data_IF_015138018727
#
_entry.id   IF_015138018727
#
_cell.length_a   1.000
_cell.length_b   1.000
_cell.length_c   1.000
_cell.angle_alpha   90.00
_cell.angle_beta   90.00
_cell.angle_gamma   90.00
#
_symmetry.space_group_name_H-M   'P 1'
#
loop_
_entity.id
_entity.type
_entity.pdbx_description
1 polymer ?
#
# COMPACT_ATOMS: atom_id res chain seq x y z
N UNK A 1 -0.70 -14.41 -18.04
CA UNK A 1 0.67 -15.07 -17.02
C UNK A 1 -0.37 -14.72 -15.94
N UNK A 2 -0.15 -16.01 -14.85
CA UNK A 2 -0.73 -16.40 -13.76
C UNK A 2 -0.69 -15.34 -12.60
N UNK A 3 -1.73 -14.69 -12.02
CA UNK A 3 -1.83 -13.58 -10.89
C UNK A 3 -1.50 -14.61 -9.87
N UNK A 4 -0.93 -16.11 -9.30
CA UNK A 4 -0.31 -16.70 -8.45
C UNK A 4 1.39 -16.42 -8.74
N UNK A 5 1.64 -16.67 -10.03
CA UNK A 5 3.09 -16.22 -10.01
C UNK A 5 3.55 -15.01 -10.29
N UNK A 6 3.38 -14.19 -10.07
CA UNK A 6 3.60 -12.84 -9.93
C UNK A 6 3.93 -12.15 -8.13
N UNK A 7 2.81 -12.79 -7.48
CA UNK A 7 2.68 -13.01 -6.17
C UNK A 7 3.05 -13.51 -4.92
N UNK A 8 3.87 -15.13 -5.59
CA UNK A 8 4.14 -16.04 -5.41
C UNK A 8 5.62 -15.68 -4.58
N UNK A 9 7.00 -14.94 -5.39
CA UNK A 9 7.83 -14.14 -4.59
C UNK A 9 7.43 -13.65 -3.56
N UNK A 10 6.56 -12.36 -2.70
CA UNK A 10 6.33 -11.48 -2.41
C UNK A 10 5.40 -12.93 -1.22
N UNK A 11 4.59 -13.45 -1.47
CA UNK A 11 4.08 -14.44 -0.32
C UNK A 11 5.22 -15.41 0.58
N UNK A 12 6.26 -15.70 -0.30
CA UNK A 12 7.12 -17.00 0.24
C UNK A 12 7.47 -16.18 1.20
N UNK A 13 8.76 -14.91 0.59
CA UNK A 13 8.68 -14.03 1.68
C UNK A 13 8.30 -13.42 2.78
N UNK A 14 7.11 -12.77 2.44
CA UNK A 14 6.19 -12.48 3.69
C UNK A 14 5.62 -13.70 4.63
N UNK A 15 5.79 -15.05 4.15
CA UNK A 15 5.48 -16.38 4.91
C UNK A 15 6.73 -16.40 5.55
N UNK A 16 8.05 -16.54 4.94
CA UNK A 16 9.12 -17.04 5.85
C UNK A 16 9.69 -15.28 6.99
N UNK A 17 9.48 -14.40 6.02
CA UNK A 17 9.84 -13.46 6.94
C UNK A 17 8.49 -13.34 8.46
N UNK A 18 7.72 -13.88 8.13
CA UNK A 18 6.33 -14.13 9.62
C UNK A 18 6.99 -15.66 10.63
N UNK A 19 7.59 -16.13 9.68
CA UNK A 19 8.19 -17.87 10.58
C UNK A 19 9.58 -17.17 11.53
N UNK A 20 10.66 -16.06 11.11
CA UNK A 20 11.41 -15.49 11.44
C UNK A 20 11.27 -14.67 12.34
N UNK A 21 10.26 -13.83 12.29
CA UNK A 21 9.60 -12.89 13.39
C UNK A 21 8.90 -13.70 14.57
N UNK A 22 7.65 -14.43 14.47
CA UNK A 22 7.85 -15.28 15.19
C UNK A 22 8.83 -16.08 16.56
N UNK A 23 9.88 -16.77 15.73
CA UNK A 23 10.80 -17.46 16.33
C UNK A 23 11.94 -16.19 17.39
N UNK A 24 12.36 -14.84 16.33
CA UNK A 24 12.58 -13.76 17.02
C UNK A 24 11.70 -13.51 18.57
N UNK A 25 10.56 -13.30 18.27
CA UNK A 25 9.60 -13.26 19.41
C UNK A 25 9.75 -14.34 20.44
N UNK A 26 10.00 -15.35 20.28
CA UNK A 26 9.80 -16.50 20.95
C UNK A 26 10.66 -16.84 22.04
N UNK A 27 11.86 -16.57 21.36
CA UNK A 27 13.35 -16.43 21.62
C UNK A 27 14.58 -15.10 22.34
N UNK A 28 13.71 -13.79 22.08
CA UNK A 28 14.42 -12.68 22.13
C UNK A 28 14.15 -12.54 24.26
N UNK A 29 13.05 -12.98 24.52
CA UNK A 29 13.21 -12.65 26.10
C UNK A 29 14.10 -13.60 26.78
N UNK A 30 14.79 -15.02 26.22
CA UNK A 30 15.45 -15.61 26.38
C UNK A 30 17.05 -14.80 26.73
N UNK A 31 17.32 -13.49 25.70
CA UNK A 31 18.40 -13.02 25.84
C UNK A 31 18.50 -11.65 27.43
N UNK A 32 17.30 -11.96 27.93
CA UNK A 32 17.83 -10.99 29.07
C UNK A 32 17.26 -9.76 28.70
N UNK A 33 18.34 -8.81 29.22
CA UNK A 33 18.04 -7.33 28.87
C UNK A 33 18.58 -7.19 27.54
N UNK A 34 18.97 -8.10 26.82
CA UNK A 34 19.46 -7.80 25.73
C UNK A 34 18.18 -8.23 24.43
N UNK A 35 17.21 -9.04 25.02
CA UNK A 35 16.31 -9.68 24.37
C UNK A 35 15.40 -8.39 23.83
N UNK A 36 15.19 -7.17 24.28
CA UNK A 36 14.00 -5.74 23.76
C UNK A 36 14.85 -5.20 22.51
N UNK A 37 16.16 -5.06 22.41
CA UNK A 37 17.38 -4.43 21.60
C UNK A 37 17.17 -5.66 20.46
N UNK A 38 17.22 -6.45 20.50
CA UNK A 38 17.56 -7.68 19.27
C UNK A 38 16.41 -7.74 18.89
N UNK A 39 15.36 -8.24 19.56
CA UNK A 39 14.30 -7.88 19.04
C UNK A 39 13.68 -6.70 18.18
N UNK A 40 13.75 -5.77 18.55
CA UNK A 40 13.35 -4.46 17.70
C UNK A 40 14.59 -4.17 16.66
N UNK A 41 16.12 -4.57 16.75
CA UNK A 41 16.72 -4.63 15.65
C UNK A 41 16.21 -5.76 14.57
N UNK A 42 16.22 -6.78 14.78
CA UNK A 42 15.37 -8.36 13.97
C UNK A 42 14.42 -7.58 13.64
N UNK A 43 13.43 -7.23 14.18
CA UNK A 43 12.03 -7.25 13.30
C UNK A 43 12.03 -6.14 12.06
N UNK A 44 12.63 -4.68 12.50
CA UNK A 44 13.23 -3.68 11.30
C UNK A 44 13.95 -4.27 10.47
N UNK A 45 14.98 -5.38 10.17
CA UNK A 45 15.61 -6.19 9.43
C UNK A 45 14.17 -6.87 8.99
N UNK A 46 13.54 -7.62 9.24
CA UNK A 46 13.12 -8.35 8.24
C UNK A 46 11.71 -7.42 8.04
N UNK A 47 11.49 -6.33 8.08
CA UNK A 47 10.54 -5.61 7.25
C UNK A 47 10.66 -4.84 6.31
N UNK A 48 12.54 -4.25 6.55
CA UNK A 48 13.19 -3.72 5.41
C UNK A 48 13.59 -5.06 4.62
N UNK A 49 13.71 -5.99 4.29
CA UNK A 49 13.85 -7.12 3.32
C UNK A 49 12.76 -7.26 3.03
N UNK A 50 10.87 -7.45 3.80
CA UNK A 50 10.10 -7.87 2.98
C UNK A 50 9.12 -6.43 1.93
N UNK A 51 10.05 -5.22 2.70
CA UNK A 51 9.47 -3.86 1.82
C UNK A 51 10.48 -3.99 0.40
N UNK A 52 11.49 -4.50 0.31
CA UNK A 52 12.54 -4.38 -0.73
C UNK A 52 12.09 -5.27 -1.65
N UNK A 53 12.07 -6.73 -1.06
CA UNK A 53 10.98 -8.08 -1.70
C UNK A 53 10.07 -7.89 -2.55
N UNK A 54 8.54 -6.56 -2.11
CA UNK A 54 7.54 -5.98 -2.45
C UNK A 54 7.87 -4.97 -3.92
N UNK A 55 8.66 -4.38 -3.42
CA UNK A 55 9.62 -3.10 -4.50
C UNK A 55 9.74 -3.73 -5.59
N UNK A 56 11.21 -5.23 -5.28
CA UNK A 56 11.42 -5.47 -6.70
C UNK A 56 10.70 -6.17 -7.12
N UNK A 57 10.10 -7.20 -7.03
CA UNK A 57 9.08 -8.03 -7.18
C UNK A 57 8.30 -7.14 -7.92
N UNK A 58 7.47 -5.81 -7.22
CA UNK A 58 6.66 -4.68 -8.11
C UNK A 58 7.26 -4.13 -9.65
N UNK A 59 8.39 -4.30 -9.42
CA UNK A 59 9.53 -3.28 -10.69
C UNK A 59 9.25 -4.49 -12.04
N UNK A 60 9.96 -5.70 -11.31
CA UNK A 60 10.00 -6.53 -12.53
C UNK A 60 8.56 -7.18 -13.33
N UNK A 61 7.21 -6.91 -12.32
CA UNK A 61 6.28 -6.85 -12.77
C UNK A 61 6.18 -5.94 -13.94
N UNK A 62 6.69 -4.54 -13.51
CA UNK A 62 6.07 -3.26 -14.19
C UNK A 62 7.00 -3.16 -15.55
N UNK A 63 8.15 -3.97 -14.79
CA UNK A 63 9.46 -3.81 -16.28
C UNK A 63 9.25 -4.84 -17.29
N UNK A 64 9.06 -5.98 -16.92
CA UNK A 64 8.19 -6.81 -18.39
C UNK A 64 7.30 -5.75 -19.35
N UNK A 65 6.45 -4.91 -18.36
CA UNK A 65 5.84 -3.95 -19.55
C UNK A 65 6.16 -2.87 -20.14
N UNK A 66 7.37 -2.27 -19.72
CA UNK A 66 7.84 -1.50 -20.18
C UNK A 66 9.98 -1.28 -19.76
N UNK A 67 10.29 -1.43 -20.60
CA UNK A 67 11.69 -1.50 -20.92
C UNK A 67 12.63 0.06 -19.98
N UNK A 68 13.27 -0.09 -19.18
CA UNK A 68 14.37 1.05 -18.50
C UNK A 68 15.24 0.76 -17.43
N UNK A 69 16.83 1.16 -17.41
CA UNK A 69 17.78 1.16 -16.91
C UNK A 69 17.76 1.68 -15.62
N UNK A 70 16.93 3.18 -15.14
CA UNK A 70 17.44 3.32 -14.13
C UNK A 70 16.78 3.01 -12.66
N UNK A 71 15.46 2.20 -12.63
CA UNK A 71 15.09 1.23 -11.63
C UNK A 71 16.11 0.37 -10.92
N UNK A 72 16.96 -0.60 -12.00
CA UNK A 72 17.55 -1.51 -11.38
C UNK A 72 18.77 -1.34 -10.81
N UNK A 73 19.45 0.65 -11.04
CA UNK A 73 20.08 1.38 -10.56
C UNK A 73 19.82 1.14 -8.60
N UNK A 74 18.81 2.24 -9.09
CA UNK A 74 17.93 2.69 -7.51
C UNK A 74 18.38 0.89 -6.94
N UNK A 75 17.46 -0.48 -7.04
CA UNK A 75 17.10 -1.56 -7.06
C UNK A 75 18.73 -2.16 -5.86
N UNK A 76 19.27 -1.99 -7.10
CA UNK A 76 21.01 -2.36 -6.71
C UNK A 76 21.57 -1.83 -5.27
N UNK A 77 21.78 -0.59 -5.65
CA UNK A 77 21.73 0.34 -4.38
C UNK A 77 21.07 0.38 -3.17
N UNK A 78 20.39 -0.27 -3.18
CA UNK A 78 18.38 -0.70 -1.85
C UNK A 78 19.44 -1.88 -1.66
N UNK A 79 19.96 -2.99 -2.22
CA UNK A 79 20.52 -4.23 -2.26
C UNK A 79 21.58 -4.17 -1.18
N UNK A 80 22.66 -3.50 -2.37
CA UNK A 80 24.02 -2.92 -1.24
C UNK A 80 24.06 -2.52 -0.13
N UNK A 81 22.53 -1.44 0.84
CA UNK A 81 22.93 -1.25 1.51
C UNK A 81 21.68 -1.84 2.19
N UNK A 82 21.25 -2.83 2.28
CA UNK A 82 20.77 -4.00 3.13
C UNK A 82 21.68 -5.29 3.51
N UNK A 83 22.82 -5.18 2.50
CA UNK A 83 23.78 -5.99 2.49
C UNK A 83 24.75 -5.35 3.63
N UNK A 84 24.71 -4.18 3.82
CA UNK A 84 25.76 -3.29 3.97
C UNK A 84 25.18 -3.06 5.85
N UNK A 85 24.19 -3.19 5.70
CA UNK A 85 23.29 -2.88 6.85
C UNK A 85 23.12 -4.32 7.69
N UNK A 86 22.69 -5.59 7.37
CA UNK A 86 23.36 -6.69 7.87
C UNK A 86 24.40 -7.02 7.96
N UNK A 87 25.81 -6.34 7.41
CA UNK A 87 26.65 -6.51 8.30
C UNK A 87 27.39 -5.49 9.41
N UNK A 88 26.34 -4.79 9.49
CA UNK A 88 26.73 -4.20 10.90
C UNK A 88 27.34 -2.58 10.56
N UNK A 89 27.03 -2.19 9.05
CA UNK A 89 27.86 -1.16 8.53
C UNK A 89 26.92 -0.38 8.08
N UNK A 90 25.59 0.07 9.30
CA UNK A 90 24.53 1.02 8.95
C UNK A 90 24.91 2.63 8.44
N UNK A 91 26.09 2.72 8.66
CA UNK A 91 26.48 4.54 8.02
C UNK A 91 26.81 4.29 6.69
N UNK A 92 27.17 3.31 6.58
CA UNK A 92 27.56 2.97 4.84
C UNK A 92 26.56 2.88 3.78
N UNK A 93 25.73 1.79 4.55
CA UNK A 93 24.56 1.43 3.83
C UNK A 93 23.78 2.86 3.44
N UNK A 94 23.15 3.31 4.96
CA UNK A 94 22.41 4.67 4.38
C UNK A 94 23.56 5.84 3.24
N UNK A 95 24.80 5.73 3.15
CA UNK A 95 25.19 7.01 2.37
C UNK A 95 25.44 5.88 0.84
N UNK A 96 25.68 4.65 0.57
CA UNK A 96 25.49 3.91 -0.43
C UNK A 96 24.55 4.36 -1.45
N UNK A 97 22.81 4.14 -0.63
CA UNK A 97 22.03 4.65 -1.31
C UNK A 97 21.17 5.76 -0.94
N UNK A 98 21.39 6.53 -0.62
CA UNK A 98 21.50 8.66 -0.92
C UNK A 98 21.99 8.36 -2.30
N UNK A 99 23.69 8.16 -2.53
CA UNK A 99 24.15 8.19 -4.13
C UNK A 99 23.61 7.41 -4.89
N UNK A 100 22.86 6.25 -5.07
CA UNK A 100 21.82 5.35 -5.44
C UNK A 100 20.96 6.61 -6.39
N UNK A 101 19.97 7.43 -5.23
CA UNK A 101 18.56 7.97 -5.52
C UNK A 101 19.15 9.67 -5.97
N UNK A 102 20.74 9.80 -5.88
CA UNK A 102 21.19 10.96 -6.25
C UNK A 102 21.63 11.19 -7.24
N UNK A 103 22.28 10.11 -7.93
CA UNK A 103 22.35 9.56 -9.23
C UNK A 103 21.68 8.80 -10.47
N UNK A 104 20.69 8.87 -10.12
CA UNK A 104 19.23 8.92 -11.00
C UNK A 104 18.99 10.07 -12.10
N UNK A 105 19.10 10.59 -13.09
CA UNK A 105 19.03 11.66 -13.78
C UNK A 105 17.70 10.41 -14.19
N UNK A 106 16.43 11.79 -14.07
CA UNK A 106 15.44 10.85 -15.20
C UNK A 106 14.75 12.39 -15.71
N UNK A 107 14.60 11.61 -17.29
CA UNK A 107 13.68 12.35 -18.55
C UNK A 107 12.36 11.38 -18.74
N UNK A 108 10.95 11.39 -18.14
CA UNK A 108 10.56 10.23 -17.92
C UNK A 108 9.13 10.09 -18.89
N UNK A 109 8.71 9.44 -19.47
CA UNK A 109 6.86 9.55 -19.78
C UNK A 109 6.59 8.56 -18.53
N UNK A 110 5.00 8.77 -18.42
CA UNK A 110 4.69 8.21 -17.41
C UNK A 110 4.83 7.04 -16.36
N UNK A 111 4.69 5.62 -17.30
CA UNK A 111 5.20 4.46 -16.83
C UNK A 111 6.60 4.12 -16.24
N UNK A 112 7.28 5.27 -16.26
CA UNK A 112 8.80 5.35 -15.41
C UNK A 112 8.82 5.88 -14.60
N UNK A 113 7.77 7.21 -14.37
CA UNK A 113 7.45 8.07 -13.24
C UNK A 113 7.12 6.73 -11.71
N UNK A 114 6.23 6.30 -12.56
CA UNK A 114 5.76 5.26 -11.50
C UNK A 114 6.63 4.26 -10.97
N UNK A 115 7.72 3.86 -11.20
CA UNK A 115 8.81 2.67 -11.24
C UNK A 115 9.47 3.28 -10.67
N UNK A 116 9.96 4.94 -10.70
CA UNK A 116 10.96 5.88 -10.04
C UNK A 116 10.32 6.30 -8.83
N UNK A 117 8.90 6.41 -8.60
CA UNK A 117 8.27 6.80 -7.50
C UNK A 117 8.15 5.36 -6.53
N UNK A 118 7.67 4.42 -7.19
CA UNK A 118 7.92 3.22 -6.25
C UNK A 118 9.37 2.91 -5.74
N UNK A 119 9.90 3.04 -6.68
CA UNK A 119 11.82 2.46 -6.13
C UNK A 119 12.32 3.21 -5.27
N UNK A 120 12.14 4.80 -5.34
CA UNK A 120 12.60 5.77 -4.49
C UNK A 120 11.81 5.50 -2.66
N UNK A 121 10.28 5.77 -3.06
CA UNK A 121 9.47 5.21 -1.47
C UNK A 121 9.85 3.75 -0.73
N UNK A 122 10.08 2.88 -1.45
CA UNK A 122 9.97 1.65 -1.10
C UNK A 122 11.38 1.56 -0.74
N UNK A 123 12.40 2.33 -1.07
CA UNK A 123 13.64 2.36 -0.62
C UNK A 123 14.03 3.58 0.56
N UNK A 124 13.27 4.62 0.51
CA UNK A 124 13.59 5.36 1.84
C UNK A 124 12.42 4.92 3.02
N UNK A 125 11.63 4.40 3.01
CA UNK A 125 11.13 3.09 3.62
C UNK A 125 11.99 2.48 4.75
N UNK A 126 12.55 1.64 3.13
CA UNK A 126 13.36 0.40 4.51
C UNK A 126 14.86 1.50 5.22
N UNK A 127 14.91 2.02 4.54
CA UNK A 127 16.26 3.08 5.57
C UNK A 127 15.61 3.78 6.63
N UNK A 128 14.62 4.43 6.52
CA UNK A 128 13.83 5.51 8.03
C UNK A 128 13.66 4.25 8.74
N UNK A 129 13.17 3.26 8.54
CA UNK A 129 12.90 1.86 9.20
C UNK A 129 14.10 1.24 9.95
N UNK A 130 15.12 1.01 8.94
CA UNK A 130 16.37 0.54 9.81
C UNK A 130 17.25 1.56 10.61
N UNK A 131 16.82 3.01 10.44
CA UNK A 131 17.39 4.33 10.95
C UNK A 131 16.94 4.26 12.26
N UNK A 132 15.91 3.64 12.58
CA UNK A 132 14.81 4.07 13.64
C UNK A 132 13.92 5.36 13.93
N UNK A 133 13.82 5.85 12.10
CA UNK A 133 13.48 6.81 12.60
C UNK A 133 11.48 6.48 11.80
N UNK A 134 11.40 5.63 11.40
CA UNK A 134 9.88 5.36 11.05
C UNK A 134 10.03 3.54 11.94
N UNK A 135 8.31 3.68 12.07
CA UNK A 135 8.30 2.32 13.07
C UNK A 135 8.30 1.49 11.89
N UNK A 136 8.25 -0.25 12.41
CA UNK A 136 8.53 -1.11 11.38
C UNK A 136 6.89 -1.44 11.47
N UNK A 137 6.35 -1.79 9.49
CA UNK A 137 5.34 -2.44 9.14
C UNK A 137 4.82 -3.43 10.46
N UNK A 138 3.29 -3.63 10.09
CA UNK A 138 2.50 -4.52 10.65
C UNK A 138 2.09 -5.43 9.09
N UNK A 139 1.63 -6.78 9.73
CA UNK A 139 0.69 -7.50 9.12
C UNK A 139 -0.72 -6.65 9.19
N UNK A 140 -1.77 -6.99 8.63
CA UNK A 140 -3.38 -6.90 9.24
C UNK A 140 -3.39 -7.53 10.12
N UNK A 141 -4.98 -7.28 10.76
CA UNK A 141 -5.25 -7.66 12.18
C UNK A 141 -6.61 -9.17 11.66
N UNK A 142 -6.87 -10.16 12.07
CA UNK A 142 -7.89 -10.85 11.60
C UNK A 142 -9.02 -10.28 11.33
N UNK A 143 -9.65 -9.20 11.85
CA UNK A 143 -10.60 -8.31 11.64
C UNK A 143 -10.57 -7.65 10.78
N UNK A 144 -9.36 -7.29 10.34
CA UNK A 144 -8.97 -6.24 9.25
C UNK A 144 -9.21 -7.22 7.73
N UNK A 145 -8.61 -8.25 7.77
CA UNK A 145 -8.31 -9.41 7.14
C UNK A 145 -10.16 -9.62 6.39
N UNK A 146 -10.56 -9.96 7.96
CA UNK A 146 -12.36 -10.10 7.28
C UNK A 146 -13.28 -9.06 6.99
N UNK A 147 -12.74 -8.08 6.99
CA UNK A 147 -13.42 -6.80 6.45
C UNK A 147 -12.89 -6.69 5.10
N UNK A 148 -11.44 -6.41 4.66
CA UNK A 148 -11.22 -6.36 3.24
C UNK A 148 -11.55 -7.81 2.11
N UNK A 149 -11.90 -8.69 2.79
CA UNK A 149 -12.59 -10.14 2.33
C UNK A 149 -13.81 -10.04 2.01
N UNK A 150 -14.75 -9.12 2.92
CA UNK A 150 -16.13 -9.07 2.41
C UNK A 150 -15.98 -8.04 1.34
N UNK A 151 -15.14 -7.40 0.95
CA UNK A 151 -15.64 -6.42 0.00
C UNK A 151 -14.43 -7.20 -0.89
N UNK A 152 -13.28 -7.21 -1.19
CA UNK A 152 -12.50 -7.47 -2.50
C UNK A 152 -12.88 -9.30 -2.26
N UNK A 153 -13.23 -10.07 -1.69
CA UNK A 153 -12.79 -11.50 -1.59
C UNK A 153 -11.51 -11.87 -1.99
N UNK A 154 -11.27 -13.16 -2.77
CA UNK A 154 -10.00 -13.56 -3.04
C UNK A 154 -9.33 -12.65 -3.85
N UNK A 155 -9.67 -12.01 -4.78
CA UNK A 155 -9.08 -11.00 -5.80
C UNK A 155 -8.20 -10.10 -4.96
N UNK A 156 -7.81 -9.81 -3.69
CA UNK A 156 -7.13 -9.11 -2.88
C UNK A 156 -6.24 -9.69 -2.23
N UNK A 157 -5.25 -10.50 -2.20
CA UNK A 157 -4.19 -11.50 -1.27
C UNK A 157 -3.97 -10.64 0.12
N UNK A 158 -4.92 -10.48 0.92
CA UNK A 158 -4.97 -9.41 2.60
C UNK A 158 -3.70 -10.36 3.16
N UNK A 159 -3.03 -11.20 3.10
CA UNK A 159 -1.85 -12.20 3.63
C UNK A 159 -0.47 -11.34 3.36
N UNK A 160 -0.26 -10.35 2.22
CA UNK A 160 1.32 -9.66 1.72
C UNK A 160 0.94 -8.16 2.31
N UNK A 161 -0.50 -7.96 2.34
CA UNK A 161 -0.73 -5.83 2.93
C UNK A 161 -0.14 -5.99 4.47
N UNK A 162 0.35 -5.06 4.37
CA UNK A 162 1.25 -4.80 5.57
C UNK A 162 0.71 -3.21 5.77
N UNK A 163 0.70 -2.59 7.17
CA UNK A 163 0.21 -1.57 7.22
C UNK A 163 1.26 -0.78 7.87
N UNK A 164 1.58 0.94 7.91
CA UNK A 164 2.52 1.30 8.38
C UNK A 164 1.84 2.82 8.55
N UNK A 165 2.03 2.55 9.96
CA UNK A 165 1.40 3.52 11.18
C UNK A 165 2.27 4.93 11.74
N UNK A 166 2.14 5.94 11.13
CA UNK A 166 2.78 7.36 11.32
C UNK A 166 3.73 7.21 10.51
N UNK A 167 5.30 8.07 11.12
CA UNK A 167 6.56 8.01 10.43
C UNK A 167 6.31 9.03 9.96
N UNK A 168 7.20 9.56 8.81
CA UNK A 168 7.56 10.04 7.59
C UNK A 168 6.20 10.52 7.23
N UNK A 169 5.11 9.85 6.85
CA UNK A 169 4.12 10.40 6.27
C UNK A 169 3.43 11.08 7.60
N UNK A 170 3.76 11.44 8.99
CA UNK A 170 3.40 12.50 9.86
C UNK A 170 4.03 13.56 9.63
N UNK A 171 5.53 13.22 9.56
CA UNK A 171 5.74 14.67 9.51
C UNK A 171 5.68 15.17 8.26
N UNK A 172 5.88 14.70 7.08
CA UNK A 172 5.45 15.74 6.12
C UNK A 172 4.52 15.42 5.77
N UNK A 173 3.15 15.40 6.53
CA UNK A 173 1.88 15.62 6.21
C UNK A 173 1.50 14.67 5.24
N UNK A 174 1.90 14.08 4.75
CA UNK A 174 1.41 13.03 3.69
C UNK A 174 0.24 12.65 3.70
N UNK A 175 -0.71 12.57 2.88
CA UNK A 175 -2.18 11.87 2.60
C UNK A 175 -2.06 10.52 2.98
N UNK A 176 -2.69 9.14 3.61
CA UNK A 176 -2.88 8.19 3.46
C UNK A 176 -2.52 7.79 1.96
N UNK A 177 -2.04 6.62 1.74
CA UNK A 177 -1.23 6.33 0.43
C UNK A 177 -0.97 5.14 0.54
N UNK A 178 -0.49 4.29 -0.81
CA UNK A 178 -0.12 2.69 -0.92
C UNK A 178 1.44 2.75 -1.99
N UNK A 179 1.94 1.90 -1.57
CA UNK A 179 3.21 1.41 -2.29
C UNK A 179 3.24 0.41 -2.43
N UNK A 180 3.13 -0.23 -3.27
CA UNK A 180 2.90 -2.13 -3.63
C UNK A 180 1.92 -2.81 -3.09
N UNK A 181 2.33 -3.71 -1.49
CA UNK A 181 0.89 -4.05 -0.88
C UNK A 181 1.26 -3.46 1.01
N UNK A 182 1.81 -2.29 0.64
CA UNK A 182 2.14 -1.45 1.81
C UNK A 182 1.48 0.26 2.32
N UNK A 183 0.27 -0.19 2.86
CA UNK A 183 -0.47 0.93 3.63
C UNK A 183 0.23 1.91 4.21
N UNK A 184 0.04 3.23 3.68
CA UNK A 184 1.19 3.97 4.95
C UNK A 184 -0.15 5.14 5.53
N UNK A 185 -0.67 4.84 6.78
CA UNK A 185 -1.63 5.35 7.44
C UNK A 185 -0.65 6.76 8.62
N UNK A 186 -1.29 7.80 8.35
CA UNK A 186 -0.81 8.84 9.47
C UNK A 186 -1.40 8.34 10.51
N UNK A 187 -1.32 9.09 11.79
CA UNK A 187 -1.90 9.25 12.75
C UNK A 187 -3.28 10.02 13.09
N UNK A 188 -3.44 10.99 12.14
CA UNK A 188 -4.60 11.51 11.96
C UNK A 188 -4.52 12.32 10.70
N UNK A 189 -5.76 12.19 10.36
CA UNK A 189 -5.92 12.71 8.44
C UNK A 189 -7.56 13.61 9.01
N UNK A 190 -8.03 14.28 9.02
CA UNK A 190 -9.17 14.70 8.78
C UNK A 190 -10.39 14.20 10.70
N UNK A 191 -9.07 13.88 11.35
CA UNK A 191 -9.73 12.86 12.79
C UNK A 191 -8.62 12.02 13.04
N UNK A 192 -8.70 11.37 13.98
CA UNK A 192 -7.71 10.10 14.85
C UNK A 192 -8.11 8.91 13.99
N UNK A 193 -6.76 8.46 13.26
CA UNK A 193 -7.02 7.03 12.68
C UNK A 193 -6.93 5.90 13.45
N UNK A 194 -6.19 6.35 14.04
CA UNK A 194 -5.83 4.73 15.45
C UNK A 194 -6.47 5.37 17.16
N UNK A 195 -7.50 4.15 17.74
CA UNK A 195 -7.60 4.47 18.94
C UNK A 195 -6.16 4.52 19.68
N UNK A 196 -5.80 4.71 21.10
CA UNK A 196 -4.53 4.95 21.65
C UNK A 196 -4.01 3.60 21.79
N UNK A 197 -4.64 2.05 21.76
CA UNK A 197 -4.35 1.26 21.99
C UNK A 197 -3.77 0.17 20.37
N UNK A 198 -3.81 1.41 19.76
CA UNK A 198 -3.08 1.13 18.18
C UNK A 198 -4.08 0.03 17.43
N UNK A 199 -5.84 -0.16 17.30
CA UNK A 199 -6.61 -0.50 17.32
C UNK A 199 -7.39 0.77 16.11
N UNK A 200 -7.88 0.74 14.87
CA UNK A 200 -8.51 1.19 13.64
C UNK A 200 -9.85 2.02 13.96
N UNK A 201 -9.60 3.42 14.37
CA UNK A 201 -10.78 4.03 14.45
C UNK A 201 -11.87 3.85 13.18
N UNK A 202 -12.98 3.96 13.15
CA UNK A 202 -14.26 3.90 12.19
C UNK A 202 -13.95 4.80 10.62
N UNK A 203 -13.80 6.18 10.98
CA UNK A 203 -12.68 6.79 9.99
C UNK A 203 -11.71 6.05 9.51
N UNK A 204 -11.13 5.62 10.15
CA UNK A 204 -9.59 4.97 9.36
C UNK A 204 -9.82 3.27 9.34
N UNK A 205 -11.35 2.78 9.54
CA UNK A 205 -11.72 1.36 8.64
C UNK A 205 -12.31 2.47 6.94
N UNK A 206 -12.96 3.08 7.05
CA UNK A 206 -13.28 3.76 5.34
C UNK A 206 -11.65 3.92 4.98
N UNK A 207 -10.81 4.82 5.50
CA UNK A 207 -9.24 4.63 4.68
C UNK A 207 -8.72 3.46 4.55
N UNK A 208 -8.82 2.88 5.11
CA UNK A 208 -8.56 1.54 5.00
C UNK A 208 -8.96 0.69 3.56
N UNK A 209 -10.19 0.49 3.66
CA UNK A 209 -11.26 -0.01 2.53
C UNK A 209 -10.34 0.89 1.13
N UNK A 210 -10.46 2.40 0.44
CA UNK A 210 -10.39 2.90 0.34
C UNK A 210 -8.34 2.55 0.05
N UNK A 211 -7.56 2.35 0.72
CA UNK A 211 -6.32 2.22 0.44
C UNK A 211 -6.03 1.14 0.15
N UNK A 212 -7.12 -0.37 0.85
CA UNK A 212 -7.41 -1.49 0.17
C UNK A 212 -7.77 -1.85 -1.12
N UNK A 213 -8.25 -0.35 -1.54
CA UNK A 213 -8.43 -0.86 -3.55
C UNK A 213 -6.71 -0.36 -4.22
N UNK A 214 -6.27 0.38 -3.79
CA UNK A 214 -5.38 0.69 -4.45
C UNK A 214 -4.18 -0.01 -4.05
N UNK A 215 -4.44 -1.22 -3.18
CA UNK A 215 -3.47 -2.30 -3.48
C UNK A 215 -3.90 -3.55 -4.53
N UNK A 216 -5.25 -3.03 -4.37
CA UNK A 216 -6.15 -4.45 -5.11
C UNK A 216 -5.88 -4.02 -6.55
N UNK A 217 -5.84 -2.76 -6.30
CA UNK A 217 -4.97 -2.12 -8.15
C UNK A 217 -3.98 -2.31 -8.65
N UNK A 218 -3.06 -2.85 -7.35
CA UNK A 218 -1.52 -3.11 -7.90
C UNK A 218 -1.35 -4.14 -7.77
N UNK A 219 -2.43 -5.49 -7.82
CA UNK A 219 -2.43 -6.64 -7.37
C UNK A 219 -2.56 -7.29 -8.89
N UNK A 220 -3.90 -6.57 -8.74
CA UNK A 220 -4.96 -6.81 -10.55
C UNK A 220 -4.15 -6.11 -11.75
N UNK A 221 -4.21 -4.79 -11.61
CA UNK A 221 -3.64 -4.00 -12.93
C UNK A 221 -2.05 -3.91 -12.85
N UNK A 222 -1.59 -3.15 -11.78
CA UNK A 222 0.31 -3.95 -12.08
C UNK A 222 0.77 -2.03 -11.79
N UNK A 223 1.16 -1.44 -11.78
CA UNK A 223 2.22 -0.15 -11.29
C UNK A 223 1.79 0.89 -11.74
N UNK A 224 1.31 0.90 -13.36
CA UNK A 224 0.29 1.88 -14.25
C UNK A 224 -0.77 2.67 -13.17
N UNK A 225 -1.20 2.37 -12.11
CA UNK A 225 -1.75 2.70 -11.08
C UNK A 225 -1.20 4.28 -10.30
N UNK A 226 0.49 4.47 -10.51
CA UNK A 226 0.78 4.84 -9.29
C UNK A 226 1.02 6.45 -9.84
N UNK A 227 1.26 6.77 -10.76
CA UNK A 227 1.04 7.88 -11.40
C UNK A 227 -0.51 8.70 -11.55
N UNK A 228 -1.39 7.86 -11.61
CA UNK A 228 -2.51 8.47 -11.65
C UNK A 228 -2.89 8.75 -10.49
N UNK A 229 -2.50 8.09 -9.39
CA UNK A 229 -2.51 7.98 -8.14
C UNK A 229 -2.36 9.30 -7.32
N UNK A 230 -1.05 9.15 -7.48
CA UNK A 230 -0.21 10.56 -6.86
C UNK A 230 -0.35 11.75 -7.63
N UNK A 231 -0.63 11.66 -8.73
CA UNK A 231 -1.38 12.96 -9.42
C UNK A 231 -2.27 12.97 -9.44
N UNK A 232 -2.86 12.50 -9.16
CA UNK A 232 -4.24 12.97 -8.05
C UNK A 232 -4.50 13.17 -7.06
N UNK A 233 -3.59 12.47 -5.98
CA UNK A 233 -3.38 12.53 -4.69
C UNK A 233 -2.65 14.15 -4.77
N UNK A 234 -1.56 14.51 -5.65
CA UNK A 234 -1.02 15.75 -5.47
C UNK A 234 -1.57 17.09 -5.69
N UNK A 235 -2.59 16.67 -7.13
CA UNK A 235 -3.67 17.46 -7.60
C UNK A 235 -4.78 17.87 -6.43
N UNK A 236 -5.17 16.99 -5.85
CA UNK A 236 -6.07 17.10 -4.88
C UNK A 236 -5.51 17.76 -3.08
N UNK A 237 -4.53 17.41 -3.11
CA UNK A 237 -3.81 17.97 -1.91
C UNK A 237 -3.44 19.59 -2.53
N UNK A 238 -3.04 19.73 -3.18
CA UNK A 238 -3.24 21.10 -4.05
C UNK A 238 -4.48 21.80 -4.09
N UNK A 239 -5.50 21.35 -4.15
CA UNK A 239 -6.97 21.53 -3.85
C UNK A 239 -8.11 22.61 -2.73
N UNK A 240 -7.93 21.13 -2.03
CA UNK A 240 -9.07 21.11 -1.03
C UNK A 240 -9.09 20.85 0.33
N UNK A 241 -7.91 20.20 0.73
CA UNK A 241 -7.83 19.58 2.04
C UNK A 241 -9.15 18.97 2.71
N UNK A 242 -9.93 18.79 1.74
CA UNK A 242 -11.18 18.22 1.83
C UNK A 242 -11.55 16.86 0.81
N UNK A 243 -11.78 15.77 1.32
CA UNK A 243 -12.49 14.60 -0.01
C UNK A 243 -13.88 15.36 -0.62
N UNK A 244 -14.00 16.43 -1.36
CA UNK A 244 -14.72 16.92 -1.97
C UNK A 244 -14.15 17.57 -3.27
N UNK A 245 -14.41 16.67 -4.54
CA UNK A 245 -14.85 17.07 -5.81
C UNK A 245 -14.45 16.03 -6.56
N UNK A 246 -13.06 15.25 -6.69
CA UNK A 246 -12.10 14.31 -7.15
C UNK A 246 -12.30 13.11 -7.26
N UNK A 247 -13.27 12.76 -6.11
CA UNK A 247 -13.47 11.61 -5.34
C UNK A 247 -14.95 10.81 -5.78
N UNK A 248 -15.82 12.27 -6.98
CA UNK A 248 -16.79 11.44 -7.18
C UNK A 248 -17.45 10.60 -8.38
N UNK A 249 -17.33 9.47 -7.95
CA UNK A 249 -17.53 8.11 -9.01
C UNK A 249 -18.87 7.80 -9.35
N UNK A 250 -19.92 9.19 -9.18
CA UNK A 250 -21.24 9.48 -9.69
C UNK A 250 -20.96 10.06 -11.22
N UNK A 251 -20.06 11.20 -10.78
CA UNK A 251 -19.78 11.88 -12.11
C UNK A 251 -19.20 11.32 -13.63
N UNK A 252 -18.20 10.15 -13.08
CA UNK A 252 -18.38 9.15 -14.19
C UNK A 252 -19.06 8.11 -14.80
N UNK A 253 -20.00 7.88 -13.31
CA UNK A 253 -21.15 7.12 -14.03
C UNK A 253 -22.32 7.86 -15.04
N UNK A 254 -22.42 9.47 -14.51
CA UNK A 254 -23.26 10.24 -15.00
C UNK A 254 -22.56 10.46 -16.59
N UNK A 255 -21.11 10.40 -16.70
CA UNK A 255 -20.71 10.14 -18.14
C UNK A 255 -20.73 9.56 -19.08
N UNK A 256 -21.17 7.98 -18.46
CA UNK A 256 -21.63 6.73 -19.26
C UNK A 256 -19.93 5.98 -18.98
N UNK A 257 -19.28 6.34 -18.27
CA UNK A 257 -17.91 5.58 -18.00
C UNK A 257 -18.12 4.08 -17.31
N UNK A 258 -17.70 3.39 -17.53
CA UNK A 258 -17.91 1.54 -17.08
C UNK A 258 -16.56 2.00 -15.78
N UNK A 259 -16.61 1.08 -15.08
CA UNK A 259 -15.52 1.23 -13.63
C UNK A 259 -14.26 1.22 -13.93
N UNK A 260 -13.74 0.54 -14.95
CA UNK A 260 -12.36 0.16 -15.96
C UNK A 260 -12.00 1.84 -16.19
N UNK A 261 -13.12 2.68 -16.94
CA UNK A 261 -13.06 3.62 -17.14
C UNK A 261 -12.61 4.56 -16.03
N UNK A 262 -13.25 5.00 -14.74
CA UNK A 262 -13.17 5.66 -13.94
C UNK A 262 -11.54 5.59 -13.90
N UNK A 263 -11.42 6.97 -13.22
CA UNK A 263 -9.60 6.76 -12.51
C UNK A 263 -9.64 6.17 -11.30
N UNK A 264 -8.47 6.27 -10.91
CA UNK A 264 -8.08 5.29 -10.12
C UNK A 264 -8.48 5.29 -8.67
N UNK A 265 -8.37 6.52 -8.54
CA UNK A 265 -9.19 7.14 -6.70
C UNK A 265 -10.89 7.15 -7.15
N UNK A 266 -11.24 7.27 -8.22
CA UNK A 266 -12.86 7.18 -8.23
C UNK A 266 -13.23 6.24 -7.96
N UNK A 267 -12.28 4.54 -8.87
CA UNK A 267 -12.72 3.39 -8.23
C UNK A 267 -11.92 3.00 -6.73
N UNK A 268 -11.44 3.53 -6.46
CA UNK A 268 -11.10 2.93 -4.91
C UNK A 268 -12.49 3.89 -3.80
N UNK A 269 -12.72 5.33 -4.18
CA UNK A 269 -13.75 5.69 -3.42
C UNK A 269 -15.25 4.91 -3.89
N UNK A 270 -15.46 4.50 -4.90
CA UNK A 270 -16.50 3.42 -4.83
C UNK A 270 -16.80 2.40 -4.01
N UNK A 271 -15.24 1.58 -4.25
CA UNK A 271 -15.62 0.62 -2.98
C UNK A 271 -15.10 1.10 -1.81
N UNK A 272 -14.74 2.37 -0.92
CA UNK A 272 -15.06 3.20 -0.01
C UNK A 272 -16.52 2.98 0.57
N UNK A 273 -17.46 3.67 -0.33
CA UNK A 273 -18.93 3.51 -0.25
C UNK A 273 -19.02 2.19 -0.68
N UNK A 274 -18.99 1.01 -1.02
CA UNK A 274 -19.64 -0.10 -0.68
C UNK A 274 -19.33 -0.40 0.48
N UNK A 275 -18.07 -0.28 0.83
CA UNK A 275 -17.21 -1.02 2.17
C UNK A 275 -18.26 0.17 3.43
N UNK A 276 -18.40 1.06 3.21
CA UNK A 276 -19.33 1.66 4.27
C UNK A 276 -21.44 0.89 4.18
N UNK A 277 -21.36 1.20 3.06
CA UNK A 277 -22.69 -0.13 2.80
C UNK A 277 -22.98 -0.62 3.82
N UNK A 278 -21.59 -2.02 3.44
CA UNK A 278 -21.79 -3.24 4.29
C UNK A 278 -21.37 -3.32 5.08
N UNK A 279 -21.01 -2.12 6.46
CA UNK A 279 -20.94 -2.43 7.44
C UNK A 279 -22.07 -2.70 7.78
N UNK A 280 -23.30 -2.19 7.17
CA UNK A 280 -24.53 -2.55 8.27
C UNK A 280 -25.53 -3.38 7.42
N UNK A 281 -25.42 -3.28 6.23
CA UNK A 281 -26.11 -4.55 5.57
C UNK A 281 -25.17 -5.87 4.87
N UNK A 282 -25.35 -7.36 4.90
CA UNK A 282 -25.06 -7.95 3.98
C UNK A 282 -25.08 -7.87 2.38
N UNK A 283 -25.46 -6.87 2.01
CA UNK A 283 -25.58 -6.35 0.34
C UNK A 283 -26.00 -4.97 0.17
N UNK A 284 -25.58 -4.98 -0.60
CA UNK A 284 -25.52 -3.42 -1.50
C UNK A 284 -26.83 -2.91 -1.42
N UNK A 285 -27.47 -2.20 -1.10
CA UNK A 285 -29.14 -1.62 -0.49
C UNK A 285 -28.81 0.00 -1.22
N UNK A 286 -29.68 0.04 -1.75
CA UNK A 286 -29.55 1.85 -2.50
C UNK A 286 -30.14 2.46 -1.48
N UNK A 287 -30.89 1.99 -0.53
CA UNK A 287 -31.32 2.81 0.77
C UNK A 287 -30.29 3.49 1.78
N UNK A 288 -29.56 2.21 1.55
CA UNK A 288 -27.97 2.74 2.89
C UNK A 288 -27.02 3.54 2.22
N UNK A 289 -27.58 4.09 1.20
CA UNK A 289 -26.70 5.46 0.44
C UNK A 289 -26.92 6.79 0.87
N UNK A 290 -26.44 7.73 0.33
CA UNK A 290 -26.51 9.18 1.05
C UNK A 290 -26.02 9.76 -0.45
N UNK A 291 -26.70 10.84 -1.57
CA UNK A 291 -28.32 10.34 -1.30
C UNK A 291 -28.45 8.72 -1.83
N UNK A 292 -29.73 7.87 -1.34
CA UNK A 292 -29.97 6.92 -2.19
C UNK A 292 -29.62 6.64 -3.67
N UNK A 293 -28.76 5.63 -4.12
CA UNK A 293 -28.88 4.72 -5.32
C UNK A 293 -30.25 4.82 -5.96
N UNK A 294 -30.02 5.35 -7.18
CA UNK A 294 -31.26 4.94 -8.02
C UNK A 294 -31.23 3.64 -9.30
N UNK A 295 -32.11 2.88 -9.39
CA UNK A 295 -31.68 1.62 -10.60
C UNK A 295 -30.72 1.07 -10.83
N UNK A 296 -30.38 2.18 -11.78
CA UNK A 296 -29.11 2.51 -12.60
C UNK A 296 -28.10 2.24 -12.03
N UNK A 297 -27.59 3.37 -10.75
CA UNK A 297 -26.54 3.25 -9.84
C UNK A 297 -26.43 2.47 -9.58
N UNK A 298 -27.61 1.21 -8.27
CA UNK A 298 -27.70 0.23 -7.80
C UNK A 298 -27.04 -0.69 -8.87
N UNK A 299 -27.60 -0.86 -9.83
CA UNK A 299 -26.93 -2.29 -11.24
C UNK A 299 -25.54 -1.62 -11.45
N UNK A 300 -24.62 -0.30 -11.96
CA UNK A 300 -23.48 -0.30 -11.76
C UNK A 300 -22.47 -0.26 -10.74
N UNK A 301 -23.21 -0.39 -9.74
CA UNK A 301 -22.52 -0.80 -7.99
C UNK A 301 -21.96 -2.42 -7.94
N UNK A 302 -23.04 -2.72 -8.27
CA UNK A 302 -23.25 -4.25 -8.36
C UNK A 302 -22.54 -4.81 -9.18
N UNK A 303 -22.18 -4.13 -10.17
CA UNK A 303 -21.47 -4.35 -11.52
C UNK A 303 -20.33 -4.60 -11.12
N UNK A 304 -20.04 -3.40 -10.79
CA UNK A 304 -18.39 -2.76 -10.34
C UNK A 304 -18.34 -4.00 -9.08
N UNK A 305 -18.89 -4.26 -8.13
CA UNK A 305 -18.37 -4.72 -7.16
C UNK A 305 -18.41 -6.89 -7.48
N UNK A 306 -19.28 -6.68 -8.19
CA UNK A 306 -18.85 -8.40 -8.86
C UNK A 306 -17.63 -8.34 -9.98
N UNK A 307 -16.90 -6.97 -10.47
CA UNK A 307 -16.07 -7.20 -11.58
C UNK A 307 -14.39 -7.23 -10.21
N UNK A 308 -14.57 -6.33 -9.45
CA UNK A 308 -13.86 -6.48 -8.18
C UNK A 308 -13.20 -7.43 -7.41
N UNK A 309 -14.42 -8.79 -7.10
CA UNK A 309 -14.04 -10.23 -6.76
C UNK A 309 -13.87 -10.91 -7.51
N UNK A 310 -13.65 -10.71 -8.78
CA UNK A 310 -13.01 -11.63 -9.66
C UNK A 310 -11.78 -10.88 -10.04
N UNK A 311 -11.67 -10.07 -9.49
CA UNK A 311 -9.69 -8.77 -10.08
C UNK A 311 -9.79 -8.59 -11.05
N UNK A 312 -11.13 -8.38 -11.65
CA UNK A 312 -10.89 -7.88 -13.03
C UNK A 312 -11.12 -6.01 -13.11
N UNK A 313 -9.88 -5.57 -13.90
CA UNK A 313 -9.62 -3.97 -13.65
C UNK A 313 -10.51 -3.70 -14.65
#
# INVERSE_FOLDING_TARGET
MDKALLQAPVRGAARALGAAQRLLDLHSPALGPLGGPTRALGTRLLDATLTLVDVTTGLIRDVYRTLLEAPLLLLRGAWEALRLAAQGHGRHAGRRLVHGVLGANLRLAGGAVDLFLRALQGTANAVLTLTFLERPSRALTPAERALLAHIFGDSLDATVVRLKRGGATDWTRLAPHVVGNTMYLPEHWGGALFHPDGTLTEACRDTLIHEAAHVWQNQNGGGGFVHRALLAQFLATLRTGSRGGAYAWREGFAQGRAFRELNPEQQACLLEDIGACLKHTPRVAAASWRPPLSPAELHYVNEAWERVKRGEE
#
